data_IF_342506708729
#
_entry.id   IF_342506708729
#
_cell.length_a   1.000
_cell.length_b   1.000
_cell.length_c   1.000
_cell.angle_alpha   90.00
_cell.angle_beta   90.00
_cell.angle_gamma   90.00
#
_symmetry.space_group_name_H-M   'P 1'
#
loop_
_entity.id
_entity.type
_entity.pdbx_description
1 polymer ?
#
# COMPACT_ATOMS: atom_id res chain seq x y z
N UNK A 1 56.35 28.38 25.54
CA UNK A 1 55.34 28.53 24.08
C UNK A 1 54.08 28.06 24.69
N UNK A 2 53.48 28.89 24.35
CA UNK A 2 52.05 28.30 24.56
C UNK A 2 50.86 28.29 23.27
N UNK A 3 50.66 27.20 23.27
CA UNK A 3 49.29 26.99 22.34
C UNK A 3 48.23 27.28 22.40
N UNK A 4 48.07 28.30 22.30
CA UNK A 4 46.38 28.85 22.00
C UNK A 4 45.42 28.21 21.73
N UNK A 5 45.00 26.71 21.93
CA UNK A 5 43.72 26.41 21.03
C UNK A 5 42.37 27.08 21.03
N UNK A 6 41.90 27.40 20.04
CA UNK A 6 41.13 28.08 19.60
C UNK A 6 39.54 27.48 19.42
N UNK A 7 39.08 27.03 20.30
CA UNK A 7 37.29 26.46 20.75
C UNK A 7 36.40 26.89 19.41
N UNK A 8 35.97 26.56 18.28
CA UNK A 8 35.16 26.67 17.70
C UNK A 8 33.86 26.48 18.07
N UNK A 9 32.86 27.13 18.23
CA UNK A 9 31.76 26.94 18.80
C UNK A 9 30.74 27.15 17.49
N UNK A 10 30.42 26.23 16.98
CA UNK A 10 29.35 26.03 15.97
C UNK A 10 28.30 26.20 16.33
N UNK A 11 27.91 27.46 16.68
CA UNK A 11 26.00 27.49 16.89
C UNK A 11 25.56 26.92 15.09
N UNK A 12 25.12 25.31 15.53
CA UNK A 12 24.03 25.30 14.57
C UNK A 12 22.58 25.75 15.13
N UNK A 13 22.43 26.73 14.99
CA UNK A 13 21.08 27.37 14.34
C UNK A 13 19.96 26.12 14.08
N UNK A 14 19.30 25.20 14.78
CA UNK A 14 18.64 24.22 14.31
C UNK A 14 17.35 25.56 14.56
N UNK A 15 17.31 25.89 13.05
CA UNK A 15 15.53 26.21 12.41
C UNK A 15 14.93 25.47 12.87
N UNK A 16 13.89 25.56 14.09
CA UNK A 16 12.92 24.12 14.33
C UNK A 16 12.07 25.61 13.19
N UNK A 17 11.91 24.67 11.67
CA UNK A 17 10.33 24.58 11.04
C UNK A 17 9.30 23.95 11.85
N UNK A 18 9.16 25.30 12.91
CA UNK A 18 7.57 25.42 12.50
C UNK A 18 6.92 24.75 12.00
N UNK A 19 6.40 23.13 11.55
CA UNK A 19 5.50 22.89 10.79
C UNK A 19 3.79 23.82 11.11
N UNK A 20 3.69 24.82 10.64
CA UNK A 20 2.22 25.29 10.84
C UNK A 20 1.50 24.30 10.12
N UNK A 21 1.04 23.39 10.75
CA UNK A 21 0.21 22.28 10.20
C UNK A 21 -1.17 23.31 10.10
N UNK A 22 -1.30 23.41 8.75
CA UNK A 22 -2.59 24.24 8.38
C UNK A 22 -3.98 23.67 8.78
N UNK A 23 -4.45 23.97 9.59
CA UNK A 23 -5.83 23.33 9.94
C UNK A 23 -7.12 23.56 9.14
N UNK A 24 -6.52 24.56 8.00
CA UNK A 24 -7.51 24.15 7.22
C UNK A 24 -6.53 23.63 5.19
N UNK A 25 -8.09 23.13 4.93
CA UNK A 25 -7.87 21.95 3.88
C UNK A 25 -8.79 22.05 2.61
N UNK A 26 -8.16 22.10 1.45
CA UNK A 26 -9.43 21.69 0.46
C UNK A 26 -9.21 20.67 -0.14
N UNK A 27 -10.15 19.84 -0.74
CA UNK A 27 -9.91 18.34 -1.11
C UNK A 27 -8.93 18.09 -1.77
N UNK A 28 -8.56 19.03 -2.84
CA UNK A 28 -7.14 18.96 -3.11
C UNK A 28 -6.05 18.96 -2.33
N UNK A 29 -5.88 19.95 -1.82
CA UNK A 29 -5.02 20.21 -0.58
C UNK A 29 -5.10 18.55 0.29
N UNK A 30 -5.76 18.17 1.04
CA UNK A 30 -5.97 17.12 1.80
C UNK A 30 -5.22 15.45 1.04
N UNK A 31 -5.71 15.53 -0.40
CA UNK A 31 -5.21 14.83 -1.79
C UNK A 31 -3.66 14.75 -1.06
N UNK A 32 -3.35 15.77 -1.91
CA UNK A 32 -1.80 15.89 -1.80
C UNK A 32 -0.78 15.69 -0.23
N UNK A 33 -1.11 16.49 0.48
CA UNK A 33 -1.08 16.06 1.82
C UNK A 33 -0.73 14.41 2.05
N UNK A 34 -2.20 13.69 2.21
CA UNK A 34 -2.41 12.51 2.10
C UNK A 34 -1.27 11.71 1.31
N UNK A 35 -1.50 11.80 -0.07
CA UNK A 35 -0.11 11.20 -1.17
C UNK A 35 1.48 10.99 -0.13
N UNK A 36 2.21 12.61 0.47
CA UNK A 36 3.04 12.56 0.74
C UNK A 36 2.98 12.07 2.39
N UNK A 37 2.22 12.43 3.05
CA UNK A 37 2.32 11.58 4.48
C UNK A 37 1.98 10.80 4.98
N UNK A 38 0.80 9.84 4.35
CA UNK A 38 -0.21 8.91 4.33
C UNK A 38 1.24 7.31 4.62
N UNK A 39 0.98 6.82 5.37
CA UNK A 39 1.90 5.43 6.04
C UNK A 39 2.18 4.44 4.50
N UNK A 40 0.99 4.35 3.87
CA UNK A 40 0.89 3.35 2.94
C UNK A 40 1.51 3.58 1.83
N UNK A 41 2.14 5.30 1.54
CA UNK A 41 2.41 6.43 0.24
C UNK A 41 3.79 5.88 0.73
N UNK A 42 4.68 6.12 1.84
CA UNK A 42 5.37 5.86 2.69
C UNK A 42 6.21 4.42 2.61
N UNK A 43 5.36 3.35 2.63
CA UNK A 43 5.61 2.21 2.68
C UNK A 43 5.81 2.08 1.12
N UNK A 44 5.31 1.97 0.10
CA UNK A 44 4.92 1.96 -1.49
C UNK A 44 6.16 2.80 -2.17
N UNK A 45 6.49 3.47 -1.68
CA UNK A 45 7.82 4.36 -1.74
C UNK A 45 8.88 4.21 -1.20
N UNK A 46 9.40 2.96 -0.19
CA UNK A 46 9.81 2.40 0.40
C UNK A 46 10.42 0.86 -0.48
N UNK A 47 9.03 0.51 -0.67
CA UNK A 47 8.94 -0.94 -1.54
C UNK A 47 9.42 -0.66 -2.85
N UNK A 48 9.79 0.76 -3.85
CA UNK A 48 10.52 0.83 -4.78
C UNK A 48 11.52 0.78 -4.54
N UNK A 49 12.34 1.59 -3.32
CA UNK A 49 13.72 1.61 -2.97
C UNK A 49 14.09 0.38 -2.97
N UNK A 50 13.46 -0.67 -2.46
CA UNK A 50 13.86 -2.10 -1.62
C UNK A 50 14.23 -3.10 -3.46
N UNK A 51 12.94 -2.42 -4.18
CA UNK A 51 12.99 -3.01 -5.41
C UNK A 51 14.20 -2.78 -6.51
N UNK A 52 14.88 -1.90 -6.48
CA UNK A 52 16.26 -0.85 -7.05
C UNK A 52 17.25 -2.12 -6.12
N UNK A 53 17.22 -1.75 -4.59
CA UNK A 53 17.68 -2.94 -4.17
C UNK A 53 18.06 -4.58 -4.66
N UNK A 54 17.08 -4.92 -4.48
CA UNK A 54 17.28 -6.04 -5.02
C UNK A 54 17.67 -6.31 -6.37
N UNK A 55 17.31 -5.59 -7.81
CA UNK A 55 17.67 -5.45 -8.64
C UNK A 55 19.18 -5.84 -8.95
N UNK A 56 20.12 -4.93 -7.66
CA UNK A 56 21.56 -4.49 -7.89
C UNK A 56 21.74 -5.66 -6.98
N UNK A 57 21.06 -6.60 -5.98
CA UNK A 57 21.61 -8.17 -5.57
C UNK A 57 21.42 -8.78 -6.20
N UNK A 58 20.43 -9.22 -7.69
CA UNK A 58 20.30 -10.19 -8.52
C UNK A 58 21.75 -9.79 -9.54
N UNK A 59 21.69 -8.22 -9.96
CA UNK A 59 23.36 -8.43 -10.77
C UNK A 59 24.42 -8.75 -10.03
N UNK A 60 24.61 -8.57 -8.54
CA UNK A 60 26.02 -8.72 -7.96
C UNK A 60 26.64 -10.12 -8.01
N UNK A 61 25.60 -11.21 -8.14
CA UNK A 61 25.48 -12.63 -8.05
C UNK A 61 26.11 -12.80 -9.36
N UNK A 62 26.31 -11.77 -10.21
CA UNK A 62 27.10 -12.23 -11.80
C UNK A 62 28.70 -11.75 -11.48
N UNK A 63 29.03 -10.51 -10.43
CA UNK A 63 29.88 -10.01 -10.16
C UNK A 63 30.86 -10.81 -9.36
N UNK A 64 32.10 -10.67 -9.89
CA UNK A 64 33.21 -11.28 -8.68
C UNK A 64 32.97 -11.38 -6.91
N UNK A 65 33.01 -12.47 -6.97
CA UNK A 65 32.58 -12.74 -5.12
C UNK A 65 34.10 -12.89 -4.92
N UNK A 66 34.33 -12.15 -3.70
CA UNK A 66 35.69 -12.46 -2.92
C UNK A 66 35.58 -12.68 -1.42
N UNK A 67 35.99 -14.08 -0.67
CA UNK A 67 35.52 -14.61 0.38
C UNK A 67 36.69 -14.97 0.89
N UNK A 68 37.07 -14.74 2.18
CA UNK A 68 38.26 -14.91 3.04
C UNK A 68 37.79 -16.19 4.38
N UNK A 69 38.47 -16.69 4.45
CA UNK A 69 38.63 -18.18 5.14
C UNK A 69 39.48 -18.42 6.53
N UNK A 70 39.32 -18.72 7.33
CA UNK A 70 39.87 -19.11 8.14
C UNK A 70 39.96 -20.52 9.38
N UNK A 71 40.17 -21.51 8.81
CA UNK A 71 40.14 -22.62 9.54
C UNK A 71 41.29 -23.45 10.41
N UNK A 72 40.76 -23.61 11.07
CA UNK A 72 41.36 -23.87 12.69
C UNK A 72 40.88 -25.79 13.00
N UNK A 73 41.36 -26.63 12.56
CA UNK A 73 40.95 -28.00 12.89
C UNK A 73 42.28 -28.68 14.31
N UNK A 74 41.66 -29.43 14.82
CA UNK A 74 42.33 -30.26 15.97
C UNK A 74 41.92 -31.33 16.45
N UNK A 75 42.34 -32.68 15.49
CA UNK A 75 41.77 -33.62 15.44
C UNK A 75 42.48 -34.45 16.89
N UNK A 76 40.98 -34.23 17.45
CA UNK A 76 41.31 -35.25 18.70
C UNK A 76 42.11 -36.79 18.82
N UNK A 77 41.31 -37.40 17.61
CA UNK A 77 41.89 -38.63 17.34
C UNK A 77 42.40 -38.49 15.95
N UNK A 78 43.02 -39.11 15.62
CA UNK A 78 44.04 -38.98 14.31
C UNK A 78 43.37 -40.01 13.60
N UNK A 79 43.17 -40.01 12.25
CA UNK A 79 42.67 -41.50 11.15
C UNK A 79 43.84 -42.37 11.41
N UNK A 80 43.91 -43.57 11.06
CA UNK A 80 44.72 -44.58 11.13
C UNK A 80 44.50 -45.07 9.84
N UNK A 81 45.40 -45.16 9.06
CA UNK A 81 45.34 -45.60 7.64
C UNK A 81 46.48 -46.96 7.70
N UNK A 82 45.85 -48.48 6.99
CA UNK A 82 46.20 -49.48 6.89
C UNK A 82 47.02 -49.52 5.96
N UNK A 83 48.36 -49.86 6.01
CA UNK A 83 49.00 -49.78 4.57
C UNK A 83 49.91 -51.15 4.80
N UNK A 84 49.92 -51.94 3.64
CA UNK A 84 50.60 -53.22 3.79
C UNK A 84 52.14 -53.27 4.38
N UNK A 85 52.15 -53.97 5.52
CA UNK A 85 53.55 -54.09 6.45
C UNK A 85 55.17 -54.51 5.61
N UNK A 86 54.60 -54.89 4.50
CA UNK A 86 55.88 -55.82 3.34
C UNK A 86 56.93 -54.06 3.54
N UNK A 87 56.04 -52.88 3.14
CA UNK A 87 56.75 -51.52 2.66
C UNK A 87 58.00 -51.04 3.51
N UNK A 88 57.51 -51.67 4.92
CA UNK A 88 58.30 -51.47 6.14
C UNK A 88 58.89 -52.42 6.87
N UNK A 89 59.18 -53.60 5.90
CA UNK A 89 59.87 -54.75 6.29
C UNK A 89 59.18 -56.05 7.07
N UNK A 90 57.89 -56.01 7.37
CA UNK A 90 57.20 -56.99 7.76
C UNK A 90 56.00 -57.97 7.03
N UNK A 91 56.05 -59.15 7.43
CA UNK A 91 54.99 -59.98 6.42
C UNK A 91 54.06 -59.56 5.66
N UNK A 92 54.66 -60.27 4.88
CA UNK A 92 53.56 -60.31 3.78
C UNK A 92 52.06 -60.65 4.11
N UNK A 93 51.27 -60.08 3.57
CA UNK A 93 49.61 -59.96 3.54
C UNK A 93 49.18 -59.39 5.75
N UNK A 94 50.17 -58.73 5.29
CA UNK A 94 49.87 -57.91 7.09
C UNK A 94 49.50 -56.68 6.82
N UNK A 95 48.97 -56.14 7.85
CA UNK A 95 49.05 -54.65 7.45
C UNK A 95 49.66 -53.68 8.76
N UNK A 96 50.38 -52.81 8.57
CA UNK A 96 50.90 -51.88 9.60
C UNK A 96 49.81 -50.91 9.96
N UNK A 97 49.77 -50.57 10.97
CA UNK A 97 48.15 -48.93 11.70
C UNK A 97 49.37 -47.79 11.66
N UNK A 98 49.42 -46.93 10.52
CA UNK A 98 49.78 -45.70 10.28
C UNK A 98 49.58 -44.25 11.03
N UNK A 99 49.83 -43.42 11.61
CA UNK A 99 48.71 -42.07 11.64
C UNK A 99 49.66 -41.35 10.36
N UNK A 100 49.22 -40.45 9.83
CA UNK A 100 49.89 -39.51 9.24
C UNK A 100 49.05 -38.05 9.57
N UNK A 101 50.33 -37.34 9.22
CA UNK A 101 50.30 -35.54 9.55
C UNK A 101 50.32 -35.50 10.75
N UNK A 102 50.61 -34.46 11.34
CA UNK A 102 50.22 -33.76 12.97
C UNK A 102 48.80 -33.23 13.65
N UNK A 103 48.67 -33.55 14.44
CA UNK A 103 46.93 -33.92 15.05
C UNK A 103 46.16 -32.33 14.71
N UNK A 104 46.81 -30.94 14.57
CA UNK A 104 46.40 -29.86 14.23
C UNK A 104 46.69 -29.14 13.11
N UNK A 105 45.99 -28.46 12.55
CA UNK A 105 45.81 -27.40 10.94
C UNK A 105 45.35 -26.19 11.07
N UNK A 106 46.13 -25.17 10.69
CA UNK A 106 45.47 -23.87 10.48
C UNK A 106 45.61 -23.57 8.57
N UNK A 107 44.45 -23.04 8.38
CA UNK A 107 44.56 -23.30 6.93
C UNK A 107 43.58 -21.67 6.50
N UNK A 108 44.16 -20.74 6.44
CA UNK A 108 43.71 -19.85 5.75
C UNK A 108 44.01 -19.45 4.19
N UNK A 109 42.55 -19.19 3.65
CA UNK A 109 42.08 -18.16 2.20
C UNK A 109 41.64 -17.49 1.67
N UNK A 110 41.99 -16.74 1.01
CA UNK A 110 41.30 -15.56 0.26
C UNK A 110 40.79 -16.33 -1.13
N UNK A 111 39.41 -16.47 -1.29
CA UNK A 111 38.88 -16.90 -2.93
C UNK A 111 38.22 -16.12 -3.94
N UNK A 112 38.60 -15.62 -4.99
CA UNK A 112 37.60 -14.81 -5.88
C UNK A 112 37.03 -15.85 -6.63
N UNK A 113 35.59 -15.39 -7.27
CA UNK A 113 34.81 -16.59 -7.64
C UNK A 113 34.21 -16.01 -8.77
N UNK A 114 34.18 -16.11 -9.74
CA UNK A 114 33.93 -15.23 -11.39
C UNK A 114 32.45 -16.19 -11.99
N UNK A 115 31.41 -15.96 -12.10
CA UNK A 115 30.63 -15.96 -12.62
C UNK A 115 30.85 -15.81 -14.34
N UNK A 116 31.11 -16.80 -15.41
CA UNK A 116 31.46 -16.55 -16.62
C UNK A 116 30.41 -16.36 -17.41
N UNK A 117 29.41 -17.30 -17.07
CA UNK A 117 28.18 -18.03 -18.02
C UNK A 117 27.02 -18.98 -17.19
N UNK A 118 26.01 -18.10 -17.02
CA UNK A 118 24.81 -18.95 -16.50
C UNK A 118 23.52 -18.28 -17.13
N UNK A 119 22.72 -19.44 -18.09
CA UNK A 119 21.61 -19.01 -18.58
C UNK A 119 20.26 -18.38 -17.65
N UNK A 120 20.39 -18.80 -16.79
CA UNK A 120 19.58 -18.80 -15.27
C UNK A 120 19.89 -16.81 -14.70
N UNK A 121 20.97 -16.54 -14.82
CA UNK A 121 21.22 -15.25 -14.42
C UNK A 121 21.03 -14.42 -15.08
N UNK A 122 21.09 -15.00 -16.62
CA UNK A 122 21.09 -14.05 -17.69
C UNK A 122 19.57 -13.33 -17.37
N UNK A 123 18.45 -14.46 -17.65
CA UNK A 123 17.02 -13.98 -17.35
C UNK A 123 16.59 -13.71 -16.02
N UNK A 124 17.57 -14.08 -15.10
CA UNK A 124 17.30 -13.43 -14.16
C UNK A 124 17.47 -12.13 -13.71
N UNK A 125 18.57 -11.69 -14.65
CA UNK A 125 18.72 -9.86 -14.67
C UNK A 125 17.74 -9.01 -15.78
N UNK A 126 17.03 -10.09 -17.06
CA UNK A 126 15.90 -9.81 -17.48
C UNK A 126 14.69 -9.45 -16.60
N UNK A 127 14.54 -10.47 -15.62
CA UNK A 127 13.58 -10.60 -14.97
C UNK A 127 13.40 -9.18 -13.80
N UNK A 128 14.37 -8.22 -13.16
CA UNK A 128 14.89 -7.38 -12.42
C UNK A 128 13.96 -6.22 -12.93
N UNK A 129 14.10 -5.99 -14.41
CA UNK A 129 13.50 -5.09 -14.94
C UNK A 129 11.76 -5.03 -15.05
N UNK A 130 11.34 -6.23 -15.41
CA UNK A 130 9.24 -6.43 -15.21
C UNK A 130 9.49 -6.54 -13.63
N UNK A 131 10.50 -6.68 -12.67
CA UNK A 131 10.08 -6.01 -11.55
C UNK A 131 10.14 -5.16 -10.61
N UNK A 132 11.01 -4.09 -11.53
CA UNK A 132 11.02 -2.76 -11.29
C UNK A 132 8.98 -1.93 -11.56
N UNK A 133 9.32 -2.74 -12.61
CA UNK A 133 7.93 -2.26 -13.55
C UNK A 133 6.63 -2.71 -12.57
N UNK A 134 6.98 -3.52 -11.83
CA UNK A 134 5.49 -4.14 -11.03
C UNK A 134 5.60 -3.30 -9.85
N UNK A 135 7.00 -3.14 -9.30
CA UNK A 135 6.73 -2.10 -7.97
C UNK A 135 6.94 -0.84 -8.90
N UNK A 136 6.60 -0.11 -9.75
CA UNK A 136 5.89 1.29 -10.15
C UNK A 136 4.71 1.25 -10.11
N UNK A 137 4.01 0.31 -10.99
CA UNK A 137 2.45 0.43 -10.69
C UNK A 137 2.42 -0.26 -9.66
N UNK A 138 2.36 -0.99 -8.65
CA UNK A 138 2.13 -0.97 -7.13
C UNK A 138 2.36 0.16 -6.49
N UNK A 139 3.18 1.21 -6.61
CA UNK A 139 2.91 2.47 -6.27
C UNK A 139 1.63 3.13 -6.50
N UNK A 140 1.99 3.26 -7.61
CA UNK A 140 0.66 3.94 -8.74
C UNK A 140 -0.78 3.88 -8.42
N UNK A 141 -1.03 2.27 -8.15
CA UNK A 141 -2.31 1.83 -7.63
C UNK A 141 -2.46 2.23 -5.90
N UNK A 142 -1.12 2.36 -5.28
CA UNK A 142 -1.65 2.47 -3.61
C UNK A 142 -2.07 4.16 -3.76
N UNK A 143 -1.40 4.94 -5.05
CA UNK A 143 -1.64 6.16 -4.88
C UNK A 143 -3.07 6.80 -5.27
N UNK A 144 -3.71 5.82 -6.41
CA UNK A 144 -5.13 5.58 -6.67
C UNK A 144 -6.16 5.23 -5.16
N UNK A 145 -6.00 4.37 -4.99
CA UNK A 145 -6.63 4.12 -3.50
C UNK A 145 -6.40 4.84 -2.47
N UNK A 146 -5.80 5.77 -1.79
CA UNK A 146 -5.61 6.58 -1.34
C UNK A 146 -6.39 7.73 -1.38
N UNK A 147 -6.13 7.93 -2.93
CA UNK A 147 -6.35 9.44 -3.32
C UNK A 147 -8.29 9.43 -2.94
N UNK A 148 -8.95 7.86 -3.16
CA UNK A 148 -10.11 7.46 -3.32
C UNK A 148 -10.43 7.33 -1.83
N UNK A 149 -10.14 7.02 -1.09
CA UNK A 149 -10.39 6.92 0.25
C UNK A 149 -10.70 8.28 1.35
N UNK A 150 -9.44 9.38 0.60
CA UNK A 150 -8.96 10.00 1.43
C UNK A 150 -10.31 10.96 0.59
N UNK A 151 -10.77 11.16 -0.81
CA UNK A 151 -11.83 12.08 -0.90
C UNK A 151 -13.42 11.57 -0.56
N UNK A 152 -13.39 10.04 -0.38
CA UNK A 152 -14.67 9.99 0.17
C UNK A 152 -14.74 10.16 1.63
N UNK A 153 -13.42 10.51 2.57
CA UNK A 153 -13.55 10.63 3.74
C UNK A 153 -13.36 12.12 3.62
N UNK A 154 -13.36 12.89 2.72
CA UNK A 154 -13.33 14.69 2.62
C UNK A 154 -15.08 14.64 2.78
N UNK A 155 -15.55 14.10 1.65
CA UNK A 155 -16.88 14.61 1.39
C UNK A 155 -17.69 14.15 2.62
N UNK A 156 -17.68 13.02 3.01
CA UNK A 156 -18.20 12.28 4.27
C UNK A 156 -17.91 13.60 5.21
N UNK A 157 -16.96 13.69 5.77
CA UNK A 157 -16.98 14.68 6.88
C UNK A 157 -17.70 16.37 6.49
N UNK A 158 -17.68 16.33 5.09
CA UNK A 158 -18.74 17.38 4.55
C UNK A 158 -20.36 17.75 5.02
N UNK A 159 -20.79 15.75 4.90
CA UNK A 159 -21.97 15.49 4.55
C UNK A 159 -22.11 15.51 6.17
N UNK A 160 -21.56 14.81 7.11
CA UNK A 160 -21.84 15.07 8.76
C UNK A 160 -21.55 16.28 9.29
N UNK A 161 -20.65 17.58 8.88
CA UNK A 161 -20.62 18.66 9.16
C UNK A 161 -22.19 19.89 8.66
N UNK A 162 -22.73 19.38 7.39
CA UNK A 162 -23.60 19.64 6.91
C UNK A 162 -25.09 19.23 7.72
N UNK A 163 -24.89 17.99 7.62
CA UNK A 163 -25.99 17.49 8.50
C UNK A 163 -26.54 17.67 9.68
N UNK A 164 -25.31 18.11 10.80
CA UNK A 164 -25.03 18.79 12.18
C UNK A 164 -25.93 20.05 12.19
N UNK A 165 -25.67 20.64 11.14
CA UNK A 165 -25.81 22.00 11.01
C UNK A 165 -27.61 21.83 10.78
N UNK A 166 -27.77 21.16 9.53
CA UNK A 166 -29.49 21.50 9.35
C UNK A 166 -30.16 20.74 10.36
N UNK A 167 -29.53 19.75 11.35
CA UNK A 167 -30.09 19.04 12.55
C UNK A 167 -30.36 20.28 13.58
N UNK A 168 -29.18 20.97 13.85
CA UNK A 168 -29.09 22.26 14.61
C UNK A 168 -30.51 23.28 14.20
N UNK A 169 -30.56 23.81 13.03
CA UNK A 169 -31.53 24.65 12.45
C UNK A 169 -32.79 23.85 13.18
N UNK A 170 -33.76 22.85 12.51
CA UNK A 170 -34.46 21.94 12.63
C UNK A 170 -35.03 21.75 13.76
N UNK A 171 -33.88 21.19 15.13
CA UNK A 171 -34.72 21.51 16.46
C UNK A 171 -34.72 22.95 16.83
N UNK A 172 -33.63 24.41 16.40
CA UNK A 172 -34.55 25.37 16.86
C UNK A 172 -35.86 25.52 16.41
N UNK A 173 -36.14 25.09 15.29
CA UNK A 173 -37.06 25.22 14.59
C UNK A 173 -38.44 24.62 15.42
N UNK A 174 -38.28 23.76 15.77
CA UNK A 174 -39.41 22.79 16.73
C UNK A 174 -39.22 23.46 17.96
N UNK A 175 -38.13 24.01 18.60
CA UNK A 175 -38.06 24.60 20.27
C UNK A 175 -39.07 25.54 20.06
N UNK A 176 -39.43 26.48 18.74
CA UNK A 176 -40.08 27.59 18.51
C UNK A 176 -41.23 27.09 18.83
N UNK A 177 -41.77 26.22 17.84
CA UNK A 177 -42.93 25.63 17.73
C UNK A 177 -43.64 24.81 18.75
N UNK A 178 -42.95 24.19 19.80
CA UNK A 178 -43.29 23.82 20.96
C UNK A 178 -43.67 25.06 22.19
N UNK A 179 -42.96 26.02 21.67
CA UNK A 179 -43.11 27.08 22.95
C UNK A 179 -44.14 28.10 21.98
N UNK A 180 -44.72 28.35 20.89
CA UNK A 180 -45.70 28.90 20.85
C UNK A 180 -46.76 27.77 21.42
N UNK A 181 -46.96 26.26 21.03
CA UNK A 181 -48.27 25.74 21.20
C UNK A 181 -48.44 25.67 23.15
N UNK A 182 -47.34 25.98 23.83
CA UNK A 182 -46.89 25.99 25.34
C UNK A 182 -48.17 26.81 25.73
N UNK A 183 -47.32 28.22 24.86
CA UNK A 183 -48.20 29.06 25.52
C UNK A 183 -49.65 29.61 25.47
N UNK A 184 -50.52 28.70 23.69
CA UNK A 184 -51.50 28.90 23.37
C UNK A 184 -52.16 28.07 24.81
N UNK A 185 -51.64 26.70 24.91
CA UNK A 185 -52.25 25.78 25.90
C UNK A 185 -52.48 26.36 27.36
N UNK A 186 -51.43 27.04 27.69
CA UNK A 186 -51.52 27.81 28.75
C UNK A 186 -52.71 28.78 29.00
N UNK A 187 -52.86 28.87 28.04
CA UNK A 187 -54.13 30.45 27.69
C UNK A 187 -55.34 29.96 27.58
N UNK A 188 -55.30 28.52 27.86
CA UNK A 188 -56.78 27.57 26.97
C UNK A 188 -57.16 27.52 25.66
N UNK A 189 -56.36 28.08 25.09
CA UNK A 189 -56.65 28.24 23.44
C UNK A 189 -55.71 26.67 22.52
N UNK A 190 -55.04 26.06 23.29
CA UNK A 190 -54.73 25.21 22.85
C UNK A 190 -55.25 23.55 23.45
N UNK A 191 -54.57 22.96 22.91
CA UNK A 191 -54.51 20.75 23.25
C UNK A 191 -53.26 20.34 24.10
N UNK A 192 -53.23 19.79 25.06
CA UNK A 192 -51.85 19.30 25.95
C UNK A 192 -51.57 18.07 24.89
N UNK A 193 -52.33 17.43 24.01
CA UNK A 193 -51.60 16.62 23.20
C UNK A 193 -50.94 16.93 21.99
N UNK A 194 -51.20 18.25 21.60
CA UNK A 194 -50.10 18.90 20.71
C UNK A 194 -49.14 19.69 21.35
N UNK A 195 -49.12 20.16 22.68
CA UNK A 195 -47.64 20.17 23.10
C UNK A 195 -47.00 18.78 23.28
N UNK A 196 -47.75 17.67 23.96
CA UNK A 196 -46.69 16.09 23.96
C UNK A 196 -46.14 16.30 22.76
N UNK A 197 -46.75 16.17 21.36
CA UNK A 197 -46.49 15.84 20.47
C UNK A 197 -45.35 16.25 20.06
N UNK A 198 -45.46 18.15 20.31
CA UNK A 198 -44.25 18.62 19.67
C UNK A 198 -43.10 18.46 21.00
N UNK A 199 -43.11 18.23 22.21
CA UNK A 199 -42.20 17.72 23.23
C UNK A 199 -41.25 16.48 22.89
N UNK A 200 -42.44 15.33 22.53
CA UNK A 200 -41.86 14.41 21.87
C UNK A 200 -40.94 14.10 20.50
N UNK A 201 -41.35 15.11 19.63
CA UNK A 201 -40.33 15.51 18.68
C UNK A 201 -39.25 15.88 18.41
N UNK A 202 -39.15 17.27 19.79
CA UNK A 202 -38.11 18.17 20.06
C UNK A 202 -36.81 17.21 20.61
N UNK A 203 -37.43 16.58 21.79
CA UNK A 203 -36.58 15.27 22.73
C UNK A 203 -35.57 14.45 21.25
N UNK A 204 -36.43 14.08 20.50
CA UNK A 204 -35.88 13.05 19.29
C UNK A 204 -35.10 13.78 18.51
N UNK A 205 -35.14 14.82 17.96
CA UNK A 205 -34.58 15.67 16.94
C UNK A 205 -33.11 16.58 18.10
N UNK A 206 -33.43 16.50 19.38
CA UNK A 206 -32.22 16.67 20.31
C UNK A 206 -31.18 15.91 19.73
N UNK A 207 -31.77 14.60 20.51
CA UNK A 207 -30.97 13.28 20.48
C UNK A 207 -30.36 13.29 19.10
N UNK A 208 -30.78 13.78 18.08
CA UNK A 208 -30.25 13.30 16.96
C UNK A 208 -29.50 14.47 16.42
N UNK A 209 -29.21 15.38 16.92
CA UNK A 209 -28.44 16.57 16.81
C UNK A 209 -27.31 16.66 17.53
N UNK A 210 -27.65 15.95 19.05
CA UNK A 210 -26.20 15.65 19.39
C UNK A 210 -25.70 14.36 18.81
N UNK A 211 -26.15 13.39 18.62
CA UNK A 211 -25.06 12.38 17.78
C UNK A 211 -24.90 12.65 16.16
N UNK A 212 -25.16 13.67 15.35
CA UNK A 212 -24.72 14.23 14.55
C UNK A 212 -23.61 15.06 14.79
N UNK A 213 -23.61 15.48 15.84
CA UNK A 213 -22.14 16.40 16.05
C UNK A 213 -21.18 15.67 16.00
N UNK A 214 -21.47 14.73 17.11
CA UNK A 214 -20.01 13.08 17.67
C UNK A 214 -19.73 12.99 15.81
N UNK A 215 -21.14 12.11 15.35
CA UNK A 215 -20.50 11.75 14.09
C UNK A 215 -19.74 12.64 12.89
N UNK A 216 -19.80 14.09 13.26
CA UNK A 216 -19.02 15.02 12.50
C UNK A 216 -18.01 15.22 12.69
N UNK A 217 -17.38 14.71 14.35
CA UNK A 217 -16.31 14.84 15.33
C UNK A 217 -15.57 13.61 14.82
N UNK A 218 -16.41 12.51 14.57
CA UNK A 218 -15.50 11.50 14.15
C UNK A 218 -15.19 11.09 12.46
N UNK A 219 -15.82 11.52 11.60
CA UNK A 219 -15.80 11.90 10.40
C UNK A 219 -14.29 13.05 10.40
N UNK A 220 -14.19 13.69 10.62
CA UNK A 220 -13.24 14.19 10.94
C UNK A 220 -11.67 13.55 11.29
N UNK A 221 -11.67 13.05 12.60
CA UNK A 221 -10.87 12.22 12.52
C UNK A 221 -10.19 10.96 12.08
N UNK A 222 -11.19 10.66 11.07
CA UNK A 222 -11.14 9.60 9.87
C UNK A 222 -10.62 10.02 8.53
N UNK A 223 -10.88 11.36 8.31
CA UNK A 223 -9.94 11.83 7.60
C UNK A 223 -8.62 12.67 7.96
N UNK A 224 -8.10 13.09 8.94
CA UNK A 224 -7.33 13.11 9.50
C UNK A 224 -6.58 12.01 9.49
N UNK A 225 -6.76 10.55 9.73
CA UNK A 225 -6.26 9.15 9.75
C UNK A 225 -5.82 8.94 8.38
N UNK A 226 -6.73 8.94 7.46
CA UNK A 226 -6.18 9.14 5.98
C UNK A 226 -5.36 9.81 5.68
N UNK A 227 -5.38 11.23 5.73
CA UNK A 227 -4.20 11.92 5.55
C UNK A 227 -3.06 11.58 6.06
N UNK A 228 -2.94 10.64 6.65
CA UNK A 228 -1.91 10.11 7.98
C UNK A 228 -1.38 11.14 9.04
N UNK A 229 -2.13 12.34 9.67
CA UNK A 229 -2.15 12.90 10.84
C UNK A 229 -2.64 12.40 12.06
N UNK A 230 -2.31 12.89 12.69
CA UNK A 230 -3.02 12.44 14.85
C UNK A 230 -4.31 12.82 14.44
N UNK A 231 -4.91 12.23 15.25
CA UNK A 231 -6.78 11.46 15.23
C UNK A 231 -7.37 13.10 16.20
N UNK A 232 -6.43 13.87 16.96
CA UNK A 232 -6.66 14.87 17.45
C UNK A 232 -6.29 16.65 16.43
N UNK A 233 -5.56 16.24 15.92
CA UNK A 233 -5.17 17.33 14.82
C UNK A 233 -6.67 18.00 14.28
N UNK A 234 -6.36 19.40 14.87
CA UNK A 234 -7.37 20.36 14.46
C UNK A 234 -7.44 20.25 12.86
N UNK A 235 -8.69 20.35 12.48
CA UNK A 235 -9.15 19.99 11.24
C UNK A 235 -10.52 21.12 10.58
N UNK A 236 -10.12 22.30 9.60
CA UNK A 236 -11.33 22.95 9.18
C UNK A 236 -11.25 22.40 7.43
N UNK A 237 -12.48 22.11 7.14
CA UNK A 237 -12.87 21.96 6.04
C UNK A 237 -13.13 23.58 4.85
N UNK A 238 -12.15 23.60 3.78
CA UNK A 238 -12.83 24.63 3.59
C UNK A 238 -13.75 24.73 2.33
N UNK A 239 -13.77 23.64 1.65
CA UNK A 239 -15.01 23.77 0.41
C UNK A 239 -16.72 22.67 0.89
N UNK A 240 -16.93 23.60 0.09
CA UNK A 240 -18.70 22.75 0.93
C UNK A 240 -19.26 21.45 -0.61
N UNK A 241 -19.89 20.78 -0.34
CA UNK A 241 -20.30 19.48 -0.98
C UNK A 241 -20.87 20.44 -2.52
N UNK A 242 -21.79 20.96 -2.46
CA UNK A 242 -22.45 22.04 -3.02
C UNK A 242 -20.73 22.67 -4.72
N UNK A 243 -20.28 23.06 -4.16
CA UNK A 243 -18.90 23.41 -4.83
C UNK A 243 -18.29 21.94 -5.47
N UNK A 244 -18.03 21.45 -4.53
CA UNK A 244 -17.30 20.10 -5.61
C UNK A 244 -17.83 19.58 -6.75
N UNK A 245 -19.28 19.27 -6.40
CA UNK A 245 -20.39 18.39 -6.90
C UNK A 245 -20.78 19.50 -8.61
N UNK A 246 -20.32 20.90 -8.37
CA UNK A 246 -21.10 21.92 -9.26
C UNK A 246 -19.56 21.38 -10.37
N UNK A 247 -18.47 21.71 -9.86
CA UNK A 247 -17.26 21.15 -11.04
C UNK A 247 -17.69 20.14 -11.54
N UNK A 248 -17.69 18.39 -10.74
CA UNK A 248 -18.30 17.53 -11.65
C UNK A 248 -19.57 17.10 -12.35
N UNK A 249 -20.43 18.16 -12.08
CA UNK A 249 -21.63 17.98 -13.01
C UNK A 249 -21.23 18.41 -14.06
N UNK A 250 -20.13 19.32 -14.59
CA UNK A 250 -19.93 19.56 -16.23
C UNK A 250 -19.04 18.93 -16.81
N UNK A 251 -18.09 18.22 -15.98
CA UNK A 251 -16.83 17.14 -16.24
C UNK A 251 -17.82 15.96 -17.46
N UNK A 252 -16.92 16.64 -18.96
CA UNK A 252 -17.58 15.15 -19.63
C UNK A 252 -17.40 13.49 -19.20
N UNK A 253 -18.36 12.84 -19.73
CA UNK A 253 -17.67 11.41 -19.53
C UNK A 253 -17.36 11.09 -20.44
N UNK A 254 -16.44 9.93 -20.65
CA UNK A 254 -15.74 9.62 -21.61
C UNK A 254 -16.33 8.62 -22.65
N UNK A 255 -16.75 8.83 -23.43
CA UNK A 255 -17.46 7.67 -24.41
C UNK A 255 -16.45 6.07 -24.70
N UNK A 256 -14.91 6.45 -24.26
CA UNK A 256 -13.89 5.27 -24.59
C UNK A 256 -13.23 5.51 -23.50
N UNK A 257 -12.13 4.41 -23.06
CA UNK A 257 -11.13 4.37 -22.29
C UNK A 257 -9.97 3.42 -22.86
N UNK A 258 -8.48 4.03 -23.08
CA UNK A 258 -7.51 3.63 -22.93
C UNK A 258 -6.95 2.76 -22.18
N UNK A 259 -7.31 1.37 -22.62
CA UNK A 259 -7.03 0.15 -21.22
C UNK A 259 -5.16 0.31 -21.17
N UNK A 260 -4.29 0.79 -21.90
CA UNK A 260 -3.19 0.69 -21.28
C UNK A 260 -2.81 1.60 -19.98
N UNK A 261 -3.68 2.72 -19.73
CA UNK A 261 -3.17 3.57 -18.97
C UNK A 261 -3.92 2.96 -17.03
N UNK A 262 -4.78 2.19 -17.42
CA UNK A 262 -5.54 1.84 -16.44
C UNK A 262 -4.22 0.66 -15.45
N UNK A 263 -3.85 0.96 -14.10
CA UNK A 263 -3.53 0.41 -13.37
C UNK A 263 -3.46 -1.04 -13.19
N UNK A 264 -4.89 -1.84 -13.25
CA UNK A 264 -4.79 -3.05 -13.22
C UNK A 264 -4.48 -4.01 -13.93
N UNK A 265 -4.52 -3.14 -15.42
CA UNK A 265 -3.98 -3.76 -16.90
C UNK A 265 -2.69 -3.86 -16.38
N UNK A 266 -1.83 -2.81 -16.57
CA UNK A 266 -0.31 -2.75 -16.63
C UNK A 266 0.28 -3.92 -15.69
N UNK A 267 -0.57 -4.11 -14.21
CA UNK A 267 -0.39 -5.37 -13.38
C UNK A 267 -0.64 -6.67 -13.82
N UNK A 268 -1.79 -6.69 -14.45
CA UNK A 268 -1.87 -8.36 -15.02
C UNK A 268 -0.58 -8.44 -16.84
N UNK A 269 -0.61 -7.11 -16.91
CA UNK A 269 0.22 -7.47 -18.11
C UNK A 269 2.09 -7.75 -17.47
N UNK A 270 2.45 -6.91 -16.37
CA UNK A 270 3.87 -7.18 -15.84
C UNK A 270 3.61 -9.06 -15.30
N UNK A 271 2.20 -9.30 -14.45
CA UNK A 271 2.23 -11.03 -14.24
C UNK A 271 2.38 -11.63 -15.59
N UNK A 272 1.85 -11.18 -16.83
CA UNK A 272 2.13 -11.93 -17.52
C UNK A 272 3.39 -12.11 -18.54
N UNK A 273 4.46 -11.36 -17.79
CA UNK A 273 5.82 -11.30 -18.53
C UNK A 273 6.81 -12.00 -17.16
N UNK A 274 6.12 -11.74 -16.22
CA UNK A 274 7.03 -12.42 -15.58
C UNK A 274 7.30 -14.07 -15.51
N UNK A 275 5.61 -14.63 -16.25
CA UNK A 275 5.30 -16.07 -16.45
C UNK A 275 6.11 -16.42 -17.04
N UNK A 276 6.22 -15.39 -18.52
CA UNK A 276 7.05 -15.40 -19.48
C UNK A 276 8.69 -15.87 -19.41
N UNK A 277 8.88 -14.93 -18.35
CA UNK A 277 10.52 -14.92 -17.85
C UNK A 277 10.55 -16.34 -16.96
N UNK A 278 9.91 -16.50 -16.07
CA UNK A 278 9.54 -18.14 -15.59
C UNK A 278 10.35 -19.52 -16.59
N UNK A 279 9.18 -19.11 -17.74
CA UNK A 279 9.64 -20.28 -18.75
C UNK A 279 10.62 -20.02 -19.19
N UNK A 280 11.15 -18.71 -19.49
CA UNK A 280 12.34 -18.69 -20.41
C UNK A 280 13.72 -19.67 -18.89
N UNK A 281 13.50 -18.89 -17.62
CA UNK A 281 13.96 -19.55 -16.64
C UNK A 281 14.38 -20.86 -16.68
N UNK A 282 13.26 -21.52 -16.92
CA UNK A 282 13.06 -22.31 -16.96
C UNK A 282 13.90 -23.32 -18.04
N UNK A 283 13.56 -22.92 -19.10
CA UNK A 283 14.25 -23.23 -20.55
C UNK A 283 16.13 -23.34 -20.40
N UNK A 284 16.41 -21.87 -19.69
CA UNK A 284 17.85 -22.13 -19.31
C UNK A 284 18.54 -22.41 -18.59
N UNK A 285 17.77 -23.15 -17.73
CA UNK A 285 18.35 -24.50 -16.38
C UNK A 285 19.02 -25.75 -17.65
N UNK A 286 18.83 -25.62 -18.72
CA UNK A 286 19.55 -26.56 -20.25
C UNK A 286 20.65 -26.27 -20.09
N UNK A 287 20.66 -24.98 -20.30
CA UNK A 287 22.47 -24.99 -20.70
C UNK A 287 23.66 -24.93 -19.60
N UNK A 288 24.82 -24.70 -20.10
CA UNK A 288 25.57 -24.84 -19.22
C UNK A 288 26.06 -24.10 -18.58
N UNK A 289 26.62 -24.06 -17.60
CA UNK A 289 27.18 -22.78 -16.49
C UNK A 289 28.55 -23.05 -16.59
N UNK A 290 29.23 -21.84 -16.93
CA UNK A 290 30.53 -21.17 -16.59
C UNK A 290 31.01 -20.64 -15.28
N UNK A 291 32.15 -21.31 -14.91
CA UNK A 291 32.76 -20.13 -13.37
C UNK A 291 33.96 -20.39 -13.48
N UNK A 292 34.77 -19.56 -13.33
CA UNK A 292 36.25 -19.68 -12.90
C UNK A 292 36.47 -19.19 -11.32
N UNK A 293 37.48 -19.42 -10.73
CA UNK A 293 38.07 -19.55 -9.32
C UNK A 293 39.15 -19.49 -9.30
N UNK A 294 39.44 -18.26 -8.48
CA UNK A 294 41.24 -18.03 -8.01
C UNK A 294 41.29 -18.21 -6.86
N UNK A 295 41.87 -19.05 -5.90
CA UNK A 295 42.41 -19.50 -4.47
C UNK A 295 43.61 -18.63 -4.07
N UNK A 296 43.96 -18.55 -3.42
CA UNK A 296 45.20 -17.89 -2.73
C UNK A 296 44.76 -18.62 -1.14
N UNK A 297 46.40 -19.68 -0.76
CA UNK A 297 46.03 -20.12 0.43
C UNK A 297 47.24 -20.14 1.44
N UNK A 298 46.91 -20.38 2.53
CA UNK A 298 48.35 -20.80 3.34
C UNK A 298 47.98 -21.76 4.49
N UNK A 299 48.62 -22.89 4.63
CA UNK A 299 48.62 -23.96 5.58
C UNK A 299 49.64 -23.95 6.52
N UNK A 300 49.28 -24.30 7.85
CA UNK A 300 50.22 -24.55 8.84
C UNK A 300 49.44 -25.75 9.45
N UNK A 301 50.88 -26.76 9.84
CA UNK A 301 50.45 -28.20 10.87
C UNK A 301 51.30 -28.27 11.98
N UNK A 302 51.01 -28.49 12.76
CA UNK A 302 51.26 -29.18 13.94
C UNK A 302 50.68 -30.05 15.72
N UNK A 303 51.52 -30.50 16.08
CA UNK A 303 51.14 -31.63 17.05
C UNK A 303 50.82 -30.13 18.44
N UNK A 304 51.01 -29.08 18.40
CA UNK A 304 50.74 -28.22 19.80
C UNK A 304 50.08 -26.94 19.00
N UNK A 305 49.51 -26.06 19.78
CA UNK A 305 48.90 -24.91 19.41
C UNK A 305 50.44 -23.78 19.32
N UNK A 306 51.05 -24.06 18.13
CA UNK A 306 51.52 -22.81 18.09
C UNK A 306 51.95 -22.18 16.43
N UNK A 307 50.63 -21.83 16.03
CA UNK A 307 50.76 -21.12 15.06
C UNK A 307 50.59 -19.69 14.78
N UNK A 308 50.96 -19.19 16.16
CA UNK A 308 51.12 -17.00 16.47
C UNK A 308 52.70 -16.98 16.24
N UNK A 309 53.53 -18.64 16.23
CA UNK A 309 54.68 -18.25 16.83
C UNK A 309 55.56 -17.52 15.42
N UNK A 310 56.35 -16.45 15.69
CA UNK A 310 57.39 -16.00 14.62
C UNK A 310 58.14 -17.34 13.56
N UNK A 311 58.53 -17.66 13.62
CA UNK A 311 59.52 -19.16 13.56
C UNK A 311 58.22 -20.56 12.51
N UNK A 312 57.13 -20.47 12.89
CA UNK A 312 55.99 -21.15 12.13
C UNK A 312 56.17 -21.47 10.83
N UNK A 313 56.52 -22.65 10.09
CA UNK A 313 56.47 -22.59 9.11
C UNK A 313 54.78 -22.81 8.28
N UNK A 314 54.69 -21.66 7.14
CA UNK A 314 53.64 -21.85 6.64
C UNK A 314 53.82 -22.15 4.90
N UNK A 315 52.88 -23.23 4.35
CA UNK A 315 52.72 -23.43 3.14
C UNK A 315 51.94 -23.18 2.33
N UNK A 316 52.18 -22.02 1.11
CA UNK A 316 50.99 -21.31 0.57
C UNK A 316 50.98 -22.12 -1.10
N UNK A 317 49.71 -21.99 -1.07
CA UNK A 317 49.16 -22.31 -2.03
C UNK A 317 48.36 -21.45 -3.04
N UNK A 318 48.58 -21.83 -4.61
CA UNK A 318 47.98 -20.62 -5.52
C UNK A 318 47.12 -21.62 -6.53
N UNK A 319 45.79 -21.25 -6.33
CA UNK A 319 45.09 -22.58 -7.74
C UNK A 319 43.89 -21.73 -8.32
N UNK A 320 44.09 -21.90 -9.46
CA UNK A 320 43.45 -21.57 -10.56
C UNK A 320 42.37 -22.77 -11.24
N UNK A 321 41.06 -22.55 -11.38
CA UNK A 321 40.15 -23.30 -11.76
C UNK A 321 39.11 -22.67 -12.57
N UNK A 322 38.64 -23.18 -13.50
CA UNK A 322 37.82 -23.23 -14.66
C UNK A 322 36.44 -24.58 -14.39
N UNK A 323 35.36 -24.57 -14.12
CA UNK A 323 34.34 -25.35 -14.04
C UNK A 323 33.28 -24.81 -14.96
N UNK A 324 33.35 -25.91 -16.04
CA UNK A 324 32.25 -26.42 -16.90
C UNK A 324 31.41 -27.09 -16.33
N UNK A 325 29.98 -26.78 -15.81
CA UNK A 325 29.35 -27.45 -15.69
C UNK A 325 27.99 -28.20 -16.95
N UNK A 326 28.08 -29.40 -17.96
CA UNK A 326 26.87 -28.97 -18.55
C UNK A 326 26.07 -30.38 -18.17
N UNK A 327 24.61 -29.72 -18.28
CA UNK A 327 23.88 -30.87 -17.23
C UNK A 327 23.05 -31.99 -18.50
N UNK A 328 23.46 -33.10 -18.79
CA UNK A 328 22.94 -34.12 -19.67
C UNK A 328 21.71 -34.73 -19.83
N UNK A 329 21.61 -35.30 -18.27
CA UNK A 329 20.41 -36.07 -18.17
C UNK A 329 19.95 -35.78 -16.61
N UNK A 330 18.73 -35.51 -16.45
CA UNK A 330 17.50 -35.39 -15.16
C UNK A 330 16.31 -36.09 -15.14
N UNK A 331 16.61 -37.26 -15.46
CA UNK A 331 15.42 -37.90 -15.42
C UNK A 331 13.74 -37.37 -15.81
N UNK A 332 13.54 -36.57 -16.74
CA UNK A 332 12.58 -35.73 -17.26
C UNK A 332 12.55 -34.63 -16.45
N UNK A 333 12.79 -34.31 -14.75
CA UNK A 333 13.15 -33.21 -14.56
C UNK A 333 12.67 -31.98 -15.10
N UNK A 334 13.60 -31.86 -15.91
CA UNK A 334 13.89 -30.37 -16.45
C UNK A 334 12.60 -30.50 -17.55
N UNK A 335 11.89 -31.26 -18.44
CA UNK A 335 10.68 -31.00 -19.00
C UNK A 335 9.80 -30.86 -18.03
N UNK A 336 9.66 -31.89 -17.55
CA UNK A 336 8.77 -31.14 -16.39
C UNK A 336 8.34 -30.15 -15.65
N UNK A 337 9.34 -29.66 -15.23
CA UNK A 337 9.53 -28.03 -15.00
C UNK A 337 9.26 -27.20 -15.82
N UNK A 338 9.86 -27.61 -17.41
CA UNK A 338 9.20 -26.41 -18.23
C UNK A 338 7.86 -26.37 -18.82
N UNK A 339 7.44 -27.88 -18.74
CA UNK A 339 6.11 -27.80 -19.03
C UNK A 339 5.07 -27.01 -18.52
N UNK A 340 5.40 -27.25 -16.80
CA UNK A 340 4.60 -26.82 -15.69
C UNK A 340 4.79 -24.58 -16.58
N UNK A 341 5.96 -24.51 -16.36
CA UNK A 341 6.12 -23.28 -16.37
C UNK A 341 5.60 -22.48 -17.90
N UNK A 342 5.68 -23.67 -18.80
CA UNK A 342 4.29 -23.17 -20.28
C UNK A 342 3.21 -22.85 -19.59
N UNK A 343 2.57 -24.24 -18.94
CA UNK A 343 1.14 -24.14 -18.22
C UNK A 343 1.00 -22.89 -17.63
N UNK A 344 1.99 -21.99 -16.71
CA UNK A 344 1.64 -21.39 -15.83
C UNK A 344 1.53 -20.14 -16.55
N UNK A 345 2.76 -19.59 -17.74
CA UNK A 345 2.59 -18.86 -18.74
C UNK A 345 1.28 -18.85 -19.51
N UNK A 346 0.72 -19.76 -19.95
CA UNK A 346 -1.12 -19.91 -20.68
C UNK A 346 -1.72 -19.57 -19.75
N UNK A 347 -2.07 -19.63 -18.57
CA UNK A 347 -2.67 -19.39 -17.39
C UNK A 347 -2.88 -18.07 -17.15
N UNK A 348 -1.61 -17.38 -17.18
CA UNK A 348 -1.29 -15.83 -17.19
C UNK A 348 -2.05 -15.09 -18.04
N UNK A 349 -2.03 -15.50 -19.37
CA UNK A 349 -2.20 -14.93 -21.01
C UNK A 349 -3.85 -15.16 -20.41
N UNK A 350 -4.45 -16.44 -20.42
CA UNK A 350 -5.91 -16.54 -20.10
C UNK A 350 -6.65 -15.43 -19.35
N UNK A 351 -5.82 -15.60 -18.10
CA UNK A 351 -6.12 -14.39 -17.14
C UNK A 351 -6.12 -12.97 -17.45
N UNK A 352 -5.02 -12.71 -18.13
CA UNK A 352 -5.17 -11.49 -19.02
C UNK A 352 -6.45 -10.99 -19.59
N UNK A 353 -6.36 -12.00 -20.74
CA UNK A 353 -7.33 -11.59 -21.41
C UNK A 353 -9.26 -11.64 -20.68
N UNK A 354 -9.12 -12.49 -19.95
CA UNK A 354 -10.45 -12.30 -18.80
C UNK A 354 -10.24 -10.60 -18.44
N UNK A 355 -9.30 -10.72 -17.96
CA UNK A 355 -9.36 -8.93 -17.04
C UNK A 355 -9.80 -7.78 -17.97
N UNK A 356 -9.03 -7.90 -18.88
CA UNK A 356 -9.66 -7.29 -20.36
C UNK A 356 -10.79 -6.98 -20.87
N UNK A 357 -11.44 -8.07 -20.35
CA UNK A 357 -12.76 -8.01 -20.35
C UNK A 357 -14.09 -7.23 -19.15
N UNK A 358 -12.83 -8.09 -18.03
CA UNK A 358 -13.69 -7.16 -16.93
C UNK A 358 -13.38 -5.66 -16.79
N UNK A 359 -12.39 -5.41 -17.09
CA UNK A 359 -11.84 -3.92 -17.29
C UNK A 359 -13.09 -2.93 -18.45
N UNK A 360 -13.38 -3.58 -19.41
CA UNK A 360 -14.36 -2.81 -20.37
C UNK A 360 -15.98 -2.58 -19.50
N UNK A 361 -16.08 -4.34 -18.77
CA UNK A 361 -17.82 -4.13 -17.89
C UNK A 361 -17.42 -3.02 -16.76
N UNK A 362 -16.15 -2.97 -16.28
CA UNK A 362 -16.05 -1.99 -15.32
C UNK A 362 -16.23 -0.71 -15.44
N UNK A 363 -15.28 -0.18 -16.25
CA UNK A 363 -15.75 0.96 -16.97
C UNK A 363 -17.68 1.47 -17.79
N UNK A 364 -18.35 0.42 -17.69
CA UNK A 364 -19.39 0.41 -18.47
C UNK A 364 -19.88 0.79 -16.99
N UNK A 365 -20.19 0.07 -15.68
CA UNK A 365 -20.62 0.12 -14.41
C UNK A 365 -20.04 1.76 -14.08
N UNK A 366 -19.21 2.06 -14.10
CA UNK A 366 -18.45 3.03 -13.47
C UNK A 366 -18.88 4.67 -14.15
N UNK A 367 -19.00 4.60 -15.30
CA UNK A 367 -20.18 5.45 -16.53
C UNK A 367 -21.02 5.83 -15.69
N UNK A 368 -22.12 4.17 -15.78
CA UNK A 368 -23.62 4.46 -15.38
C UNK A 368 -23.62 4.66 -14.15
N UNK A 369 -23.08 4.33 -12.96
CA UNK A 369 -22.89 4.81 -12.08
C UNK A 369 -22.64 6.77 -11.69
N UNK A 370 -21.96 7.29 -12.33
CA UNK A 370 -21.92 8.26 -12.20
C UNK A 370 -22.81 9.54 -12.89
N UNK A 371 -23.62 8.74 -14.17
CA UNK A 371 -24.22 9.20 -14.81
C UNK A 371 -25.87 9.24 -13.98
N UNK A 372 -26.36 7.74 -13.23
CA UNK A 372 -27.15 7.70 -12.16
C UNK A 372 -27.02 9.13 -11.29
N UNK A 373 -25.55 8.64 -10.28
CA UNK A 373 -25.34 9.70 -9.67
C UNK A 373 -25.87 11.10 -9.94
N UNK A 374 -25.39 11.70 -11.31
CA UNK A 374 -25.99 13.18 -11.55
C UNK A 374 -27.38 13.08 -11.40
N UNK A 375 -27.95 12.07 -12.30
CA UNK A 375 -29.51 12.05 -12.10
C UNK A 375 -30.58 12.10 -10.76
N UNK A 376 -29.49 11.67 -9.89
CA UNK A 376 -29.92 11.58 -8.55
C UNK A 376 -29.70 12.91 -7.77
N UNK A 377 -28.88 13.62 -7.84
CA UNK A 377 -28.70 15.03 -7.39
C UNK A 377 -29.73 15.90 -8.06
N UNK A 378 -30.31 15.77 -9.24
CA UNK A 378 -31.24 16.71 -9.82
C UNK A 378 -32.44 16.07 -8.96
N UNK A 379 -33.06 14.95 -8.92
CA UNK A 379 -34.24 14.82 -8.73
C UNK A 379 -34.74 14.51 -6.92
N UNK A 380 -33.28 14.77 -6.37
CA UNK A 380 -32.97 15.00 -5.03
C UNK A 380 -33.15 16.22 -4.61
N UNK A 381 -32.76 17.32 -5.31
CA UNK A 381 -32.66 18.72 -5.01
C UNK A 381 -34.20 19.18 -5.39
N UNK A 382 -34.85 18.93 -7.01
CA UNK A 382 -36.08 19.02 -6.88
C UNK A 382 -37.39 18.04 -5.82
N UNK A 383 -36.89 17.49 -4.92
CA UNK A 383 -37.44 16.76 -3.83
C UNK A 383 -37.74 17.24 -2.71
N UNK A 384 -35.99 18.03 -2.40
CA UNK A 384 -36.01 18.84 -0.93
C UNK A 384 -36.94 20.87 -1.44
N UNK A 385 -36.58 20.75 -2.59
CA UNK A 385 -37.05 22.20 -3.07
C UNK A 385 -38.99 22.22 -3.03
N UNK A 386 -39.66 20.87 -3.17
CA UNK A 386 -40.84 20.30 -2.60
C UNK A 386 -40.78 20.55 -1.13
N UNK A 387 -40.37 19.37 -0.86
CA UNK A 387 -40.55 19.13 0.65
C UNK A 387 -39.82 20.61 1.43
N UNK A 388 -39.46 21.40 1.43
CA UNK A 388 -39.00 22.84 2.20
C UNK A 388 -40.62 23.71 1.47
N UNK A 389 -41.36 23.29 0.62
CA UNK A 389 -42.46 24.57 0.40
C UNK A 389 -43.71 23.96 0.98
N UNK A 390 -43.89 22.23 1.30
CA UNK A 390 -44.81 21.83 1.87
C UNK A 390 -44.26 22.13 3.37
N UNK A 391 -43.81 22.07 3.74
CA UNK A 391 -43.04 22.43 5.53
C UNK A 391 -43.68 23.78 5.74
N UNK A 392 -43.29 24.68 5.16
CA UNK A 392 -43.51 26.07 5.08
C UNK A 392 -44.84 26.48 4.68
N UNK A 393 -46.23 25.59 4.38
CA UNK A 393 -46.74 25.91 3.84
C UNK A 393 -47.89 25.30 5.36
N UNK A 394 -47.38 24.15 6.10
CA UNK A 394 -47.95 23.67 6.92
C UNK A 394 -47.82 24.54 8.12
N UNK A 395 -46.46 25.17 8.14
CA UNK A 395 -45.95 25.95 9.48
C UNK A 395 -47.49 26.89 9.46
N UNK A 396 -47.43 27.54 8.50
CA UNK A 396 -48.24 28.92 7.92
C UNK A 396 -49.54 28.15 8.68
N UNK A 397 -50.06 27.33 8.01
CA UNK A 397 -51.71 26.38 8.36
C UNK A 397 -51.53 26.51 9.87
N UNK A 398 -50.59 25.46 10.52
CA UNK A 398 -50.38 25.29 11.45
C UNK A 398 -50.38 26.44 12.64
N UNK A 399 -49.84 28.05 12.47
CA UNK A 399 -50.30 28.81 12.99
C UNK A 399 -51.69 29.63 13.19
N UNK A 400 -51.96 29.16 12.09
CA UNK A 400 -53.14 29.95 11.47
C UNK A 400 -54.43 29.34 11.95
N UNK A 401 -54.13 28.12 12.89
CA UNK A 401 -55.04 26.95 13.14
C UNK A 401 -55.65 26.21 12.47
N UNK A 402 -55.37 25.78 11.06
CA UNK A 402 -55.84 25.31 10.07
C UNK A 402 -55.60 23.86 9.58
N UNK A 403 -54.32 23.65 10.65
CA UNK A 403 -53.36 22.44 10.25
C UNK A 403 -52.85 21.83 11.40
N UNK A 404 -53.16 20.39 12.29
CA UNK A 404 -52.85 19.44 13.02
C UNK A 404 -51.54 19.34 13.40
N UNK A 405 -51.23 19.40 14.95
CA UNK A 405 -49.47 18.81 15.10
C UNK A 405 -49.32 18.01 14.28
N UNK A 406 -49.89 16.70 14.27
CA UNK A 406 -49.62 15.58 13.38
C UNK A 406 -49.03 16.45 11.88
N UNK A 407 -50.19 16.81 11.32
CA UNK A 407 -49.77 17.63 9.79
C UNK A 407 -48.45 18.19 9.75
N UNK A 408 -48.21 19.39 10.47
CA UNK A 408 -46.95 19.96 10.79
C UNK A 408 -45.77 18.83 10.91
N UNK A 409 -45.78 18.62 11.71
CA UNK A 409 -44.67 17.06 12.39
C UNK A 409 -44.33 15.95 10.80
N UNK A 410 -45.19 15.45 10.08
CA UNK A 410 -45.78 14.76 9.05
C UNK A 410 -44.26 15.69 7.48
N UNK A 411 -44.63 16.62 7.72
CA UNK A 411 -44.19 17.74 6.40
C UNK A 411 -43.01 17.90 7.30
N UNK A 412 -42.26 18.40 7.86
CA UNK A 412 -41.01 18.35 8.93
C UNK A 412 -40.39 17.14 8.72
N UNK A 413 -40.63 15.97 9.13
CA UNK A 413 -39.96 14.72 8.87
C UNK A 413 -40.01 14.11 7.44
N UNK A 414 -40.63 14.72 6.53
CA UNK A 414 -40.23 14.85 4.78
C UNK A 414 -39.27 15.38 4.44
N UNK A 415 -39.49 16.97 4.85
CA UNK A 415 -38.18 17.59 4.76
C UNK A 415 -36.99 17.28 5.34
N UNK A 416 -36.72 16.88 6.32
CA UNK A 416 -35.66 16.30 6.98
C UNK A 416 -34.97 15.05 6.18
N UNK A 417 -36.20 14.15 5.78
CA UNK A 417 -35.71 13.75 5.25
C UNK A 417 -35.11 13.41 3.61
N UNK A 418 -35.67 14.47 2.66
CA UNK A 418 -35.05 15.14 1.64
C UNK A 418 -33.83 16.06 1.84
N UNK A 419 -33.85 16.42 3.07
CA UNK A 419 -32.31 16.82 3.15
C UNK A 419 -31.36 16.13 3.15
N UNK A 420 -31.77 15.25 3.68
CA UNK A 420 -30.11 14.25 4.55
C UNK A 420 -30.03 12.98 2.84
N UNK A 421 -31.12 13.23 2.12
CA UNK A 421 -31.52 12.29 0.55
C UNK A 421 -30.27 13.04 -0.36
N UNK A 422 -30.63 14.13 -0.18
CA UNK A 422 -30.17 15.56 -1.37
C UNK A 422 -28.58 15.45 -0.56
N UNK A 423 -27.89 15.57 0.36
CA UNK A 423 -26.76 15.53 1.10
C UNK A 423 -25.88 14.15 0.38
N UNK A 424 -26.55 12.87 0.38
CA UNK A 424 -26.12 11.53 0.15
C UNK A 424 -25.49 11.68 -0.94
N UNK A 425 -26.58 12.29 -1.94
CA UNK A 425 -26.61 12.68 -3.47
C UNK A 425 -25.43 12.83 -3.98
N UNK A 426 -25.34 14.26 -3.22
CA UNK A 426 -23.77 15.43 -3.56
C UNK A 426 -22.25 14.30 -3.00
N UNK A 427 -22.63 13.24 -2.20
CA UNK A 427 -21.43 12.80 -1.68
C UNK A 427 -21.90 11.43 -2.91
N UNK A 428 -22.33 10.98 -3.40
CA UNK A 428 -22.50 9.82 -4.83
C UNK A 428 -22.11 10.31 -5.62
N UNK A 429 -22.28 11.53 -6.34
CA UNK A 429 -21.65 12.05 -7.43
C UNK A 429 -20.14 12.43 -7.42
N UNK A 430 -19.14 12.89 -5.95
CA UNK A 430 -17.64 13.15 -5.96
C UNK A 430 -17.34 11.58 -5.94
N UNK A 431 -18.08 10.67 -5.07
CA UNK A 431 -17.42 9.10 -5.19
C UNK A 431 -17.38 8.67 -6.38
N UNK A 432 -18.39 8.82 -7.06
CA UNK A 432 -18.50 8.01 -8.77
C UNK A 432 -17.46 8.75 -9.24
N UNK A 433 -17.61 10.29 -9.29
CA UNK A 433 -16.33 11.04 -10.22
C UNK A 433 -15.16 10.67 -10.00
N UNK A 434 -14.83 10.28 -8.99
CA UNK A 434 -12.94 9.52 -8.29
C UNK A 434 -13.04 8.18 -8.80
N UNK A 435 -13.75 7.71 -8.89
CA UNK A 435 -13.65 6.24 -9.54
C UNK A 435 -13.90 5.88 -10.11
N UNK A 436 -14.24 6.34 -11.36
CA UNK A 436 -14.34 6.74 -12.62
C UNK A 436 -12.57 7.15 -13.07
N UNK A 437 -12.66 7.89 -12.47
CA UNK A 437 -10.74 9.29 -13.01
C UNK A 437 -10.16 8.95 -12.32
N UNK A 438 -9.90 7.52 -11.15
CA UNK A 438 -8.92 6.31 -10.64
C UNK A 438 -9.02 5.44 -11.76
N UNK A 439 -10.04 5.05 -12.13
CA UNK A 439 -10.33 3.84 -13.44
C UNK A 439 -9.38 4.45 -14.44
N UNK A 440 -9.53 5.54 -14.94
CA UNK A 440 -9.19 6.19 -16.04
C UNK A 440 -7.43 6.97 -15.67
N UNK A 441 -7.21 6.45 -14.74
CA UNK A 441 -5.72 7.04 -14.12
C UNK A 441 -5.33 8.63 -14.66
N UNK A 442 -6.91 9.27 -14.43
CA UNK A 442 -6.41 10.90 -14.26
C UNK A 442 -6.39 11.31 -13.00
N UNK A 443 -5.97 12.34 -13.34
CA UNK A 443 -5.81 13.80 -11.63
C UNK A 443 -7.69 14.23 -11.78
N UNK A 444 -7.67 14.23 -10.50
CA UNK A 444 -8.69 15.27 -9.92
C UNK A 444 -8.76 16.44 -10.39
#
# INVERSE_FOLDING_TARGET
>A
MKKTILLFIVFISASAYSQNSSSNFTLEQAVEYALAENAAMKNAAADKRDAVAQKWATIATGLPQIQGSLNYQNQLKQPVAQIPAEFFGGQPGTFSEIVFGQSQSLNASVTWNQLIFDGSYVVGVQATRTFLDYSENAYDKTALEIRASVVSAYANALMAAQSADLLSKNVAQIERNLFEASELFKSGLGEEETVDQLRLTFKTLQSNERNAYRLAKISKQMLNVMMGRETTDPLTLVDTLERLVGIEMVADIPVDFDLTKNVDYRMIENLTEQRSLELKLAKSKALPTLSSSFSLGTNAFSDSFDFLDADKKYFNTAILGVNLQIPLFSSLLRSATTQRAKIADLKAQNTKTETERLLALQFETLTSALTLAREQVVTTKDNLDLAQRIADKNEIKFKEGMASSFELREAQLQLFAAQQEYLTALVSVVTSHTDLANFLNESL
#
